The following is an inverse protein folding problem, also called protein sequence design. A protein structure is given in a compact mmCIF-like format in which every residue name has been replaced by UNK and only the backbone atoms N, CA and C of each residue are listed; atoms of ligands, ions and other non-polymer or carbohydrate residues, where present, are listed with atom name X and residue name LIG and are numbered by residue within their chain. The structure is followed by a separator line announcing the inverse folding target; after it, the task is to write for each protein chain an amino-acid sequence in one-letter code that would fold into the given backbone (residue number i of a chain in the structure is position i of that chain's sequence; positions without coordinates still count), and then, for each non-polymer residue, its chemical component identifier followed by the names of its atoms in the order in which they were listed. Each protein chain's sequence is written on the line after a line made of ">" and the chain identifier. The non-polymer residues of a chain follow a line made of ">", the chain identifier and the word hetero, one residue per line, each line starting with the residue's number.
data_IF_007996520234
#
_entry.id   IF_007996520234
#
_cell.length_a   1.000
_cell.length_b   1.000
_cell.length_c   1.000
_cell.angle_alpha   90.00
_cell.angle_beta   90.00
_cell.angle_gamma   90.00
#
_symmetry.space_group_name_H-M   'P 1'
#
loop_
_entity.id
_entity.type
_entity.pdbx_description
1 polymer ?
#
# COMPACT_ATOMS: atom_id res chain seq x y z
N UNK A 1 3.87 44.52 10.81
CA UNK A 1 3.80 44.03 9.67
C UNK A 1 4.10 42.58 9.96
N UNK A 2 3.20 41.47 10.08
CA UNK A 2 3.34 40.15 9.59
C UNK A 2 3.51 39.79 8.44
N UNK A 3 4.88 39.37 8.24
CA UNK A 3 4.75 38.57 7.17
C UNK A 3 4.02 37.53 6.67
N UNK A 4 3.28 37.40 5.70
CA UNK A 4 2.40 36.20 4.93
C UNK A 4 3.72 35.08 4.63
N UNK A 5 4.06 33.93 5.35
CA UNK A 5 4.69 33.05 4.33
C UNK A 5 4.07 32.63 3.23
N UNK A 6 4.51 32.71 2.28
CA UNK A 6 3.71 31.94 1.06
C UNK A 6 4.13 30.58 0.88
N UNK A 7 2.92 29.82 1.73
CA UNK A 7 3.19 28.74 1.75
C UNK A 7 2.42 28.15 0.23
N UNK A 8 3.13 27.81 -1.01
CA UNK A 8 2.97 26.92 -2.12
C UNK A 8 3.48 25.91 -1.76
N UNK A 9 1.95 25.02 -1.43
CA UNK A 9 2.29 23.75 -0.84
C UNK A 9 2.45 22.65 -1.64
N UNK A 10 3.80 22.19 -1.93
CA UNK A 10 4.51 20.99 -1.80
C UNK A 10 5.24 21.14 -0.29
N UNK A 11 4.91 20.50 0.47
CA UNK A 11 5.41 20.06 1.74
C UNK A 11 6.52 19.18 2.15
N UNK A 12 7.25 18.98 0.70
CA UNK A 12 8.45 18.23 0.63
C UNK A 12 8.33 16.97 0.61
N UNK A 13 6.64 16.70 -0.03
CA UNK A 13 5.96 15.40 -0.21
C UNK A 13 7.09 14.32 -1.33
N UNK A 14 7.06 13.21 -1.04
CA UNK A 14 7.65 12.42 -1.99
C UNK A 14 7.01 11.20 -2.62
N UNK A 15 6.72 10.73 -3.75
CA UNK A 15 5.91 9.29 -3.89
C UNK A 15 7.21 8.22 -3.99
N UNK A 16 7.27 7.18 -3.76
CA UNK A 16 7.69 5.98 -3.48
C UNK A 16 6.96 4.89 -3.68
N UNK A 17 7.21 3.90 -4.70
CA UNK A 17 7.07 2.44 -4.64
C UNK A 17 7.83 1.51 -3.85
N UNK A 18 6.73 0.17 -3.36
CA UNK A 18 7.34 -0.78 -2.80
C UNK A 18 6.54 -1.80 -3.50
N UNK A 19 6.89 -2.28 -4.55
CA UNK A 19 6.78 -3.88 -5.02
C UNK A 19 6.67 -5.05 -3.87
N UNK A 20 5.00 -5.46 -3.98
CA UNK A 20 4.82 -6.35 -3.26
C UNK A 20 4.46 -7.87 -4.36
N UNK A 21 4.37 -9.13 -3.59
CA UNK A 21 3.76 -9.63 -4.63
C UNK A 21 2.99 -11.05 -3.96
N UNK A 22 2.06 -11.42 -4.43
CA UNK A 22 0.95 -11.99 -4.43
C UNK A 22 1.15 -13.22 -4.58
N UNK A 23 0.79 -14.61 -3.48
CA UNK A 23 1.64 -15.73 -4.65
C UNK A 23 0.12 -16.69 -4.63
N UNK A 24 -0.17 -17.17 -5.41
CA UNK A 24 -1.44 -18.37 -5.71
C UNK A 24 -1.03 -19.52 -4.74
N UNK A 25 -1.96 -20.76 -4.58
CA UNK A 25 -1.48 -21.87 -4.16
C UNK A 25 -0.29 -22.70 -5.02
N UNK A 26 0.47 -23.68 -4.21
CA UNK A 26 1.69 -24.50 -5.25
C UNK A 26 0.72 -25.31 -6.27
N UNK A 27 0.61 -25.12 -7.70
CA UNK A 27 0.05 -26.04 -8.52
C UNK A 27 1.26 -26.94 -8.82
N UNK A 28 0.31 -27.76 -9.14
CA UNK A 28 1.47 -29.83 -9.62
C UNK A 28 2.64 -29.04 -10.74
N UNK A 29 3.44 -28.87 -10.91
CA UNK A 29 4.19 -28.33 -12.00
C UNK A 29 4.26 -29.86 -12.99
N UNK A 30 5.19 -29.48 -13.85
CA UNK A 30 4.81 -30.57 -15.23
C UNK A 30 6.11 -31.05 -14.92
N UNK A 31 6.83 -31.01 -14.36
CA UNK A 31 7.60 -32.15 -13.43
C UNK A 31 7.27 -32.58 -12.31
N UNK A 32 6.34 -33.04 -11.89
CA UNK A 32 5.97 -33.18 -10.14
C UNK A 32 6.74 -32.63 -8.97
N UNK A 33 7.41 -31.72 -9.13
CA UNK A 33 7.58 -30.44 -8.19
C UNK A 33 6.72 -29.53 -8.23
N UNK A 34 5.91 -29.32 -7.04
CA UNK A 34 5.45 -27.98 -7.09
C UNK A 34 5.90 -26.53 -7.60
N UNK A 35 4.83 -25.81 -8.08
CA UNK A 35 5.34 -24.62 -9.08
C UNK A 35 4.69 -23.15 -7.65
N UNK A 36 5.20 -22.42 -7.89
CA UNK A 36 4.46 -21.10 -6.85
C UNK A 36 4.74 -20.00 -7.94
N UNK A 37 3.27 -19.52 -8.20
CA UNK A 37 3.28 -18.23 -8.80
C UNK A 37 3.15 -17.83 -8.19
N UNK A 38 4.09 -16.16 -8.59
CA UNK A 38 3.56 -14.93 -8.02
C UNK A 38 3.09 -14.09 -8.82
N UNK A 39 2.40 -13.43 -8.80
CA UNK A 39 2.56 -11.43 -9.40
C UNK A 39 2.78 -10.32 -8.95
N UNK A 40 3.71 -9.73 -9.47
CA UNK A 40 4.20 -8.07 -8.74
C UNK A 40 2.63 -7.76 -8.72
N UNK A 41 2.57 -6.85 -7.37
CA UNK A 41 1.83 -5.41 -6.95
C UNK A 41 3.21 -4.29 -6.79
N UNK A 42 2.87 -3.30 -7.26
CA UNK A 42 3.58 -2.13 -7.25
C UNK A 42 2.51 -1.54 -6.27
N UNK A 43 3.10 -1.43 -5.30
CA UNK A 43 2.28 -0.07 -4.18
C UNK A 43 3.11 0.89 -3.94
N UNK A 44 2.36 2.26 -4.20
CA UNK A 44 2.63 4.05 -4.21
C UNK A 44 2.33 4.32 -3.10
N UNK A 45 3.26 5.05 -2.25
CA UNK A 45 3.09 5.69 -1.22
C UNK A 45 3.37 7.27 -1.60
N UNK A 46 2.63 8.05 -1.01
CA UNK A 46 2.47 9.93 -0.67
C UNK A 46 3.36 9.60 0.75
N UNK A 47 4.80 10.16 0.85
CA UNK A 47 5.60 10.51 2.04
C UNK A 47 5.69 12.04 2.31
N UNK A 48 5.42 12.46 3.26
CA UNK A 48 5.37 13.87 3.32
C UNK A 48 5.81 13.64 4.85
N UNK A 49 6.78 15.22 4.73
CA UNK A 49 7.28 15.04 6.12
C UNK A 49 6.69 15.42 7.36
N UNK A 50 6.57 14.80 8.21
CA UNK A 50 6.14 14.71 9.80
C UNK A 50 4.68 14.39 9.29
N UNK A 51 4.21 13.73 8.30
CA UNK A 51 2.60 12.93 8.31
C UNK A 51 3.03 11.64 8.08
N UNK A 52 2.55 10.56 8.56
CA UNK A 52 2.17 9.34 8.16
C UNK A 52 2.15 8.64 6.46
N UNK A 53 3.04 7.81 6.09
CA UNK A 53 3.12 7.35 4.48
C UNK A 53 1.23 7.08 4.56
N UNK A 54 1.16 7.49 3.34
CA UNK A 54 -0.38 7.07 2.74
C UNK A 54 -0.01 6.11 1.47
N UNK A 55 -0.71 5.16 1.36
CA UNK A 55 -0.93 4.24 0.03
C UNK A 55 -1.86 5.18 -0.30
N UNK A 56 -1.39 5.58 -2.22
CA UNK A 56 -1.92 5.78 -3.21
C UNK A 56 -2.58 4.96 -4.13
N UNK A 57 -2.38 3.78 -4.18
CA UNK A 57 -2.48 2.54 -4.97
C UNK A 57 -4.04 2.18 -5.03
N UNK A 58 -4.56 2.32 -5.72
CA UNK A 58 -6.37 1.50 -5.94
C UNK A 58 -6.12 0.59 -6.60
N UNK A 59 -6.49 -0.52 -5.69
CA UNK A 59 -6.74 -1.88 -6.67
C UNK A 59 -8.24 -1.76 -7.51
N UNK A 60 -8.18 -1.86 -9.11
CA UNK A 60 -9.99 -1.46 -9.11
C UNK A 60 -10.03 -2.87 -9.85
N UNK A 61 -11.39 -3.53 -10.07
CA UNK A 61 -11.86 -4.83 -10.29
C UNK A 61 -12.21 -4.31 -12.24
N UNK A 62 -11.58 -5.78 -12.75
CA UNK A 62 -11.81 -5.40 -14.05
C UNK A 62 -13.00 -6.62 -14.65
N UNK A 63 -13.89 -6.14 -14.99
CA UNK A 63 -15.25 -7.01 -15.89
C UNK A 63 -14.19 -7.24 -17.16
N UNK A 64 -14.00 -8.53 -17.74
CA UNK A 64 -13.12 -9.01 -18.64
C UNK A 64 -13.43 -9.53 -19.84
N UNK A 65 -15.06 -9.07 -19.79
CA UNK A 65 -15.62 -9.32 -20.97
C UNK A 65 -16.05 -8.23 -21.38
N UNK A 66 -16.37 -7.16 -20.75
CA UNK A 66 -17.04 -5.71 -20.99
C UNK A 66 -15.80 -4.89 -20.96
N UNK A 67 -14.86 -4.93 -20.35
CA UNK A 67 -13.81 -3.97 -20.12
C UNK A 67 -14.35 -3.00 -18.96
N UNK A 68 -15.37 -2.89 -18.35
CA UNK A 68 -16.13 -1.73 -17.49
C UNK A 68 -15.02 -2.05 -16.22
N UNK A 69 -14.82 -0.93 -15.76
CA UNK A 69 -13.75 -0.56 -14.23
C UNK A 69 -14.46 -0.49 -13.23
N UNK A 70 -14.66 -1.33 -12.34
CA UNK A 70 -15.28 -0.98 -10.63
C UNK A 70 -14.48 -0.50 -10.32
N UNK A 71 -14.30 0.84 -9.51
CA UNK A 71 -13.78 1.51 -8.63
C UNK A 71 -14.25 0.95 -7.01
N UNK A 72 -12.92 0.50 -6.09
CA UNK A 72 -13.88 -0.06 -4.75
C UNK A 72 -14.52 1.65 -4.53
N UNK A 73 -15.28 1.89 -3.30
CA UNK A 73 -15.42 3.22 -2.62
C UNK A 73 -14.22 3.65 -1.84
N UNK A 74 -14.26 5.26 -2.21
CA UNK A 74 -13.08 5.93 -1.47
C UNK A 74 -13.44 5.56 -0.23
N UNK A 75 -12.26 5.29 0.46
CA UNK A 75 -12.06 5.03 2.07
C UNK A 75 -11.69 6.70 2.42
N UNK A 76 -12.70 7.50 2.72
CA UNK A 76 -11.97 9.08 2.85
C UNK A 76 -11.44 8.88 4.26
N UNK A 77 -11.44 7.97 5.08
CA UNK A 77 -10.97 7.81 6.39
C UNK A 77 -9.92 6.54 6.35
N UNK A 78 -8.63 6.45 6.28
CA UNK A 78 -8.21 5.51 6.83
C UNK A 78 -7.35 5.59 8.52
N UNK A 79 -8.40 5.38 9.38
CA UNK A 79 -7.91 5.71 10.84
C UNK A 79 -7.03 4.86 11.53
N UNK A 80 -5.70 4.78 11.67
CA UNK A 80 -4.92 4.36 12.06
C UNK A 80 -4.98 4.33 13.45
N UNK A 81 -4.56 3.13 14.39
CA UNK A 81 -4.03 3.55 15.70
C UNK A 81 -3.17 4.45 16.22
N UNK A 82 -3.32 5.00 17.09
CA UNK A 82 -2.03 5.65 17.50
C UNK A 82 -0.78 4.65 17.64
N UNK A 83 0.98 4.98 17.33
CA UNK A 83 1.59 4.24 17.61
C UNK A 83 1.80 4.04 19.06
N UNK A 84 1.08 4.71 20.04
CA UNK A 84 1.82 4.78 21.55
C UNK A 84 0.58 3.42 21.75
N UNK A 85 -0.37 3.03 21.51
CA UNK A 85 -1.10 1.91 21.51
C UNK A 85 -0.92 0.78 21.13
N UNK A 86 0.32 0.62 20.18
CA UNK A 86 0.11 -0.58 19.66
C UNK A 86 1.07 -1.88 20.72
N UNK A 87 0.62 -2.87 21.43
CA UNK A 87 0.97 -3.96 22.18
C UNK A 87 2.21 -4.62 21.29
N UNK A 88 3.40 -4.25 21.87
CA UNK A 88 4.35 -5.07 21.53
C UNK A 88 4.88 -5.91 21.77
N UNK A 89 4.91 -7.19 21.91
CA UNK A 89 5.32 -9.35 21.62
C UNK A 89 6.88 -8.96 21.49
N UNK A 90 7.85 -9.10 22.92
CA UNK A 90 9.07 -9.21 23.10
C UNK A 90 8.80 -10.93 22.79
N UNK A 91 10.05 -11.32 22.39
CA UNK A 91 10.42 -12.79 22.36
C UNK A 91 10.47 -13.47 23.27
N UNK A 92 9.93 -14.57 23.98
CA UNK A 92 10.98 -14.89 25.41
C UNK A 92 12.04 -15.25 24.99
N UNK A 93 13.08 -14.83 25.86
CA UNK A 93 14.55 -15.11 26.41
C UNK A 93 14.28 -16.41 26.80
N UNK A 94 15.08 -17.55 25.86
CA UNK A 94 15.43 -19.19 26.10
C UNK A 94 16.76 -18.63 27.30
#
# INVERSE_FOLDING_TARGET
>A
MRKKANDDGDDGCRLAEIVQYICGELEPGRSGKPRLECTPIPRIFRICRNKPAIEVTRIVNLDPKTGEVEFPPSVDSICGKDWSRIVKYTRPTE
#
